data_IF_201292670794
#
_entry.id   IF_201292670794
#
_cell.length_a   1.000
_cell.length_b   1.000
_cell.length_c   1.000
_cell.angle_alpha   90.00
_cell.angle_beta   90.00
_cell.angle_gamma   90.00
#
_symmetry.space_group_name_H-M   'P 1'
#
loop_
_entity.id
_entity.type
_entity.pdbx_description
1 polymer ?
#
# COMPACT_ATOMS: atom_id res chain seq x y z
N UNK A 1 8.91 4.33 -41.39
CA UNK A 1 9.54 4.84 -40.26
C UNK A 1 8.18 5.82 -39.72
N UNK A 2 7.06 5.81 -39.37
CA UNK A 2 6.13 6.23 -38.19
C UNK A 2 6.10 5.23 -37.10
N UNK A 3 6.10 4.14 -36.81
CA UNK A 3 6.06 2.78 -36.00
C UNK A 3 7.14 2.99 -35.19
N UNK A 4 8.26 3.13 -35.09
CA UNK A 4 9.35 3.44 -34.08
C UNK A 4 9.10 4.25 -32.78
N UNK A 5 8.72 5.34 -33.53
CA UNK A 5 8.72 6.61 -32.83
C UNK A 5 7.45 6.21 -31.34
N UNK A 6 5.98 5.64 -32.16
CA UNK A 6 5.37 5.48 -31.07
C UNK A 6 5.76 4.63 -30.06
N UNK A 7 6.65 4.00 -30.35
CA UNK A 7 6.70 2.45 -29.45
C UNK A 7 7.52 3.24 -28.18
N UNK A 8 8.59 4.06 -28.62
CA UNK A 8 9.31 4.83 -27.56
C UNK A 8 8.81 5.87 -26.48
N UNK A 9 7.58 6.26 -27.10
CA UNK A 9 7.29 7.23 -26.10
C UNK A 9 6.33 6.28 -25.27
N UNK A 10 5.37 5.19 -26.08
CA UNK A 10 4.24 4.70 -25.20
C UNK A 10 4.95 3.70 -24.02
N UNK A 11 6.16 3.28 -24.34
CA UNK A 11 7.05 2.51 -23.17
C UNK A 11 7.73 3.30 -22.61
N UNK A 12 8.01 4.65 -22.58
CA UNK A 12 8.21 5.73 -21.98
C UNK A 12 7.18 5.96 -20.93
N UNK A 13 6.23 6.31 -21.54
CA UNK A 13 4.96 6.66 -20.77
C UNK A 13 4.31 5.16 -19.81
N UNK A 14 4.60 4.35 -20.52
CA UNK A 14 4.17 2.76 -19.02
C UNK A 14 5.76 2.70 -18.49
N UNK A 15 6.69 3.55 -18.40
CA UNK A 15 7.04 3.39 -17.96
C UNK A 15 7.37 4.63 -16.42
N UNK A 16 6.93 5.68 -17.19
CA UNK A 16 6.64 6.91 -15.74
C UNK A 16 5.15 6.81 -15.36
N UNK A 17 4.24 5.91 -15.83
CA UNK A 17 2.92 5.59 -15.03
C UNK A 17 3.08 4.25 -14.49
N UNK A 18 4.01 3.05 -14.50
CA UNK A 18 4.71 2.63 -13.71
C UNK A 18 5.51 3.13 -12.45
N UNK A 19 6.48 3.51 -12.62
CA UNK A 19 6.71 4.48 -11.29
C UNK A 19 5.79 5.00 -10.60
N UNK A 20 5.06 6.14 -11.04
CA UNK A 20 3.95 7.02 -10.89
C UNK A 20 3.13 5.66 -9.87
N UNK A 21 3.10 4.45 -10.87
CA UNK A 21 1.86 3.87 -10.24
C UNK A 21 2.94 2.89 -8.56
N UNK A 22 3.50 2.70 -8.88
CA UNK A 22 4.55 2.37 -7.78
C UNK A 22 4.58 3.47 -6.82
N UNK A 23 5.07 4.75 -7.17
CA UNK A 23 5.14 5.84 -6.41
C UNK A 23 3.79 6.14 -5.39
N UNK A 24 2.31 6.14 -5.85
CA UNK A 24 1.44 6.57 -5.39
C UNK A 24 0.54 4.89 -4.31
N UNK A 25 0.95 3.89 -5.53
CA UNK A 25 0.73 2.18 -4.68
C UNK A 25 0.93 1.79 -3.09
N UNK A 26 2.28 2.72 -2.30
CA UNK A 26 2.06 2.46 -1.21
C UNK A 26 1.46 3.20 0.09
N UNK A 27 0.72 4.44 -1.00
CA UNK A 27 0.22 5.23 0.03
C UNK A 27 -1.04 5.21 0.88
N UNK A 28 -1.50 3.84 0.52
CA UNK A 28 -3.06 4.03 0.26
C UNK A 28 -3.50 3.30 2.13
N UNK A 29 -2.25 1.97 2.95
CA UNK A 29 -2.16 1.86 3.52
C UNK A 29 -1.65 2.38 4.75
N UNK A 30 -1.59 3.79 4.24
CA UNK A 30 -1.40 4.73 5.47
C UNK A 30 -2.40 5.23 5.84
N UNK A 31 -3.53 5.57 5.44
CA UNK A 31 -4.72 5.79 6.03
C UNK A 31 -5.46 4.72 7.26
N UNK A 32 -4.92 3.81 7.04
CA UNK A 32 -5.29 2.56 8.43
C UNK A 32 -4.22 3.36 9.66
N UNK A 33 -3.32 3.75 9.67
CA UNK A 33 -2.30 4.00 10.22
C UNK A 33 -2.50 5.73 10.85
N UNK A 34 -3.34 6.61 9.77
CA UNK A 34 -3.77 7.28 10.38
C UNK A 34 -4.98 7.41 11.02
N UNK A 35 -5.77 6.76 11.44
CA UNK A 35 -6.82 6.36 12.62
C UNK A 35 -6.34 6.93 13.76
N UNK A 36 -5.00 6.68 14.31
CA UNK A 36 -3.98 6.84 15.48
C UNK A 36 -4.27 8.17 15.61
N UNK A 37 -4.13 8.94 14.75
CA UNK A 37 -4.72 10.34 14.89
C UNK A 37 -5.72 10.95 15.39
N UNK A 38 -7.18 10.23 15.07
CA UNK A 38 -7.97 10.02 15.74
C UNK A 38 -8.25 9.93 17.23
N UNK A 39 -7.70 8.99 17.30
CA UNK A 39 -7.40 8.24 19.01
C UNK A 39 -6.77 9.38 19.80
N UNK A 40 -5.83 10.28 19.06
CA UNK A 40 -4.69 11.22 19.57
C UNK A 40 -5.98 12.18 20.08
N UNK A 41 -6.33 12.80 19.31
CA UNK A 41 -7.50 14.28 19.07
C UNK A 41 -8.79 13.47 19.95
N UNK A 42 -8.86 12.14 20.24
CA UNK A 42 -9.91 12.01 21.44
C UNK A 42 -9.75 10.54 22.41
N UNK A 43 -8.62 11.19 23.66
CA UNK A 43 -8.25 10.14 24.38
C UNK A 43 -9.10 10.11 25.42
N UNK A 44 -8.47 8.11 25.31
CA UNK A 44 -9.01 7.55 26.49
C UNK A 44 -9.52 7.87 28.24
N UNK A 45 -9.05 8.71 28.79
CA UNK A 45 -8.62 9.31 29.67
C UNK A 45 -9.03 11.12 30.21
N UNK A 46 -10.26 11.41 29.62
CA UNK A 46 -10.65 12.60 29.41
C UNK A 46 -12.05 12.52 30.36
N UNK A 47 -12.35 13.66 30.93
CA UNK A 47 -13.84 13.76 31.72
C UNK A 47 -14.74 13.34 30.83
N UNK A 48 -14.58 13.48 29.27
CA UNK A 48 -15.62 13.64 27.97
C UNK A 48 -15.62 12.39 27.68
N UNK A 49 -16.27 10.98 28.06
CA UNK A 49 -16.37 10.20 26.95
C UNK A 49 -16.33 10.33 25.41
N UNK A 50 -15.22 10.04 24.72
CA UNK A 50 -14.73 9.54 23.59
C UNK A 50 -16.22 9.35 22.47
N UNK A 51 -16.38 8.16 22.67
CA UNK A 51 -17.84 7.63 21.99
C UNK A 51 -19.29 8.39 22.49
N UNK A 52 -18.86 9.68 23.44
CA UNK A 52 -20.78 9.85 23.49
C UNK A 52 -20.69 11.38 22.46
N UNK A 53 -19.68 11.27 21.56
CA UNK A 53 -19.49 12.45 20.60
C UNK A 53 -19.60 11.56 19.22
N UNK A 54 -20.89 11.95 18.78
CA UNK A 54 -21.25 11.73 17.52
C UNK A 54 -20.34 11.74 16.15
N UNK A 55 -19.73 13.03 16.01
CA UNK A 55 -18.55 13.10 15.18
C UNK A 55 -17.18 12.51 15.20
N UNK A 56 -16.84 11.54 16.43
CA UNK A 56 -15.68 10.55 16.89
C UNK A 56 -16.31 9.69 15.91
N UNK A 57 -16.98 8.69 15.09
CA UNK A 57 -17.85 7.90 14.85
C UNK A 57 -17.62 8.20 13.60
N UNK A 58 -18.06 9.61 13.42
CA UNK A 58 -18.19 10.14 11.74
C UNK A 58 -16.62 9.99 11.17
N UNK A 59 -15.55 10.40 11.94
CA UNK A 59 -14.71 10.75 11.54
C UNK A 59 -13.84 9.13 11.39
N UNK A 60 -14.05 8.30 12.09
CA UNK A 60 -13.47 6.72 12.15
C UNK A 60 -13.91 5.86 11.51
N UNK A 61 -15.28 5.85 11.42
CA UNK A 61 -15.84 5.33 10.17
C UNK A 61 -15.46 5.79 8.65
N UNK A 62 -15.92 6.94 8.48
CA UNK A 62 -15.37 7.37 7.48
C UNK A 62 -13.91 7.46 6.77
N UNK A 63 -12.79 7.51 7.61
CA UNK A 63 -11.33 6.99 7.64
C UNK A 63 -10.99 5.79 7.33
N UNK A 64 -12.17 4.87 7.81
CA UNK A 64 -11.63 3.30 7.39
C UNK A 64 -12.25 2.93 6.69
N UNK A 65 -13.66 3.78 6.17
CA UNK A 65 -14.39 3.20 4.82
C UNK A 65 -13.14 3.41 3.75
N UNK A 66 -12.82 4.89 3.71
CA UNK A 66 -11.49 5.28 2.80
C UNK A 66 -10.70 4.40 2.63
N UNK A 67 -9.97 4.06 3.99
CA UNK A 67 -8.65 2.87 4.12
C UNK A 67 -9.09 1.36 3.37
N UNK A 68 -9.89 1.19 3.37
CA UNK A 68 -10.84 0.00 2.97
C UNK A 68 -11.07 0.07 1.43
N UNK A 69 -11.52 0.87 1.06
CA UNK A 69 -12.18 0.89 -0.45
C UNK A 69 -10.47 1.69 -1.26
N UNK A 70 -9.51 2.11 -0.58
CA UNK A 70 -8.71 2.61 -1.47
C UNK A 70 -7.62 1.39 -1.32
N UNK A 71 -7.20 0.42 -0.47
CA UNK A 71 -6.47 -0.78 -0.41
C UNK A 71 -7.15 -1.86 -1.22
N UNK A 72 -8.36 -1.91 -1.22
CA UNK A 72 -9.04 -2.90 -2.37
C UNK A 72 -9.10 -2.52 -3.23
N UNK A 73 -9.23 -0.95 -3.82
CA UNK A 73 -8.72 -0.23 -5.30
C UNK A 73 -7.28 -0.97 -5.67
N UNK A 74 -6.30 -0.90 -4.49
CA UNK A 74 -4.91 -0.93 -4.63
C UNK A 74 -4.82 -2.48 -4.93
N UNK A 75 -5.16 -3.29 -4.19
CA UNK A 75 -5.13 -4.88 -3.98
C UNK A 75 -5.81 -5.25 -5.91
N UNK A 76 -6.86 -4.96 -6.27
CA UNK A 76 -7.37 -4.97 -7.85
C UNK A 76 -6.42 -4.27 -8.74
N UNK A 77 -5.48 -2.81 -8.32
CA UNK A 77 -4.87 -2.52 -9.18
C UNK A 77 -3.60 -3.10 -9.66
N UNK A 78 -2.78 -3.91 -8.30
CA UNK A 78 -1.74 -5.18 -8.41
C UNK A 78 -1.72 -5.97 -9.15
N UNK A 79 -3.25 -6.70 -9.11
CA UNK A 79 -3.00 -8.13 -9.76
C UNK A 79 -3.16 -7.93 -11.04
N UNK A 80 -4.06 -6.46 -11.78
CA UNK A 80 -3.73 -5.90 -12.85
C UNK A 80 -2.31 -6.18 -13.14
N UNK A 81 -0.94 -5.52 -12.72
CA UNK A 81 0.16 -5.36 -12.74
C UNK A 81 0.28 -6.60 -12.67
N UNK A 82 0.59 -7.69 -11.67
CA UNK A 82 1.18 -8.94 -11.74
C UNK A 82 0.46 -10.13 -12.86
N UNK A 83 -0.88 -9.83 -13.17
CA UNK A 83 -1.29 -10.62 -14.47
C UNK A 83 -0.45 -10.37 -15.63
N UNK A 84 0.28 -8.57 -16.07
CA UNK A 84 0.53 -8.20 -17.08
C UNK A 84 2.04 -8.81 -17.09
N UNK A 85 2.60 -8.60 -16.13
CA UNK A 85 4.32 -9.26 -15.51
C UNK A 85 4.39 -10.89 -16.04
N UNK A 86 2.99 -11.58 -15.34
CA UNK A 86 2.59 -13.17 -16.21
C UNK A 86 2.79 -13.22 -17.44
N UNK A 87 2.13 -12.43 -17.88
CA UNK A 87 2.18 -12.53 -19.98
C UNK A 87 3.20 -12.13 -20.24
N UNK A 88 4.54 -11.40 -19.71
CA UNK A 88 5.54 -11.02 -20.24
C UNK A 88 6.62 -11.60 -19.63
N UNK A 89 6.14 -12.42 -18.84
CA UNK A 89 7.66 -13.30 -17.71
C UNK A 89 7.59 -14.25 -17.13
N UNK A 90 6.41 -14.65 -17.21
CA UNK A 90 6.02 -15.93 -16.23
C UNK A 90 5.37 -15.88 -14.87
N UNK A 91 4.99 -16.98 -14.81
CA UNK A 91 3.75 -16.83 -12.94
C UNK A 91 5.01 -16.52 -12.19
N UNK A 92 6.08 -17.15 -12.46
CA UNK A 92 7.68 -17.54 -10.88
C UNK A 92 7.53 -15.56 -10.75
N UNK A 93 7.62 -14.98 -12.08
CA UNK A 93 8.81 -13.48 -11.82
C UNK A 93 7.03 -12.54 -11.41
N UNK A 94 6.18 -13.17 -11.74
CA UNK A 94 5.04 -12.41 -11.72
C UNK A 94 4.64 -12.37 -9.59
N UNK A 95 4.52 -13.67 -9.13
CA UNK A 95 4.57 -13.63 -7.92
C UNK A 95 5.97 -12.87 -7.19
N UNK A 96 7.10 -12.78 -7.59
CA UNK A 96 8.24 -12.94 -7.12
C UNK A 96 8.02 -10.86 -7.12
N UNK A 97 7.81 -10.24 -8.15
CA UNK A 97 7.31 -8.84 -8.37
C UNK A 97 5.92 -8.78 -7.32
N UNK A 98 4.95 -9.08 -7.02
CA UNK A 98 4.15 -8.83 -6.17
C UNK A 98 4.70 -9.18 -4.64
N UNK A 99 5.35 -10.10 -4.26
CA UNK A 99 5.77 -9.89 -2.96
C UNK A 99 7.01 -9.19 -2.91
N UNK A 100 7.72 -8.59 -3.81
CA UNK A 100 8.90 -6.89 -3.59
C UNK A 100 7.89 -6.15 -3.51
N UNK A 101 6.90 -6.08 -3.88
CA UNK A 101 5.95 -4.66 -3.94
C UNK A 101 5.09 -4.35 -2.53
N UNK A 102 4.39 -5.67 -2.40
CA UNK A 102 4.25 -5.72 -0.92
C UNK A 102 4.95 -5.43 0.28
N UNK A 103 6.32 -6.07 0.00
CA UNK A 103 7.57 -5.18 0.94
C UNK A 103 8.08 -4.33 0.70
N UNK A 104 7.82 -3.64 -0.22
CA UNK A 104 7.86 -2.30 -0.70
C UNK A 104 7.27 -1.37 0.32
N UNK A 105 6.13 -1.39 -0.20
CA UNK A 105 4.90 -0.75 0.81
C UNK A 105 4.87 -0.66 2.13
N UNK A 106 5.13 -1.85 2.93
CA UNK A 106 5.14 -2.26 4.13
C UNK A 106 6.36 -1.18 4.80
N UNK A 107 7.31 -1.50 3.99
CA UNK A 107 8.62 -0.20 4.44
C UNK A 107 8.31 1.54 4.48
N UNK A 108 7.85 1.59 3.31
CA UNK A 108 7.06 2.63 2.88
C UNK A 108 6.01 3.22 3.95
N UNK A 109 5.32 2.12 4.10
CA UNK A 109 3.95 2.68 5.29
C UNK A 109 5.10 3.35 7.02
N UNK A 110 5.80 2.16 7.07
CA UNK A 110 6.73 2.35 8.39
C UNK A 110 7.74 3.78 8.52
N UNK A 111 7.93 4.37 7.10
CA UNK A 111 8.91 5.58 7.14
C UNK A 111 8.57 6.81 6.86
N UNK A 112 7.30 6.91 6.82
CA UNK A 112 6.19 8.10 6.73
C UNK A 112 5.36 7.81 8.20
N UNK A 113 5.29 6.69 8.19
CA UNK A 113 4.98 6.83 10.07
C UNK A 113 5.56 7.64 10.76
N UNK A 114 6.73 6.52 10.74
CA UNK A 114 7.48 7.21 12.16
C UNK A 114 8.45 8.35 12.27
N UNK A 115 9.08 8.31 10.63
CA UNK A 115 9.90 9.25 10.26
C UNK A 115 9.34 10.77 9.78
N UNK A 116 7.66 10.61 9.27
CA UNK A 116 6.97 11.84 8.47
C UNK A 116 7.57 11.69 7.13
N UNK A 117 8.52 11.17 6.83
CA UNK A 117 9.07 10.93 5.18
C UNK A 117 8.08 10.95 4.38
N UNK A 118 7.33 11.52 4.01
CA UNK A 118 6.55 12.05 2.75
C UNK A 118 7.15 11.98 1.50
N UNK A 119 6.81 10.57 0.70
CA UNK A 119 7.28 10.35 -0.57
C UNK A 119 7.73 11.59 -1.39
N UNK A 120 7.14 12.83 -1.21
CA UNK A 120 7.77 13.97 -1.24
C UNK A 120 8.84 14.19 -0.64
N UNK A 121 9.81 14.14 0.15
CA UNK A 121 10.79 14.56 1.00
C UNK A 121 12.29 13.58 0.37
N UNK A 122 11.82 12.81 -0.13
CA UNK A 122 12.00 11.70 -1.29
C UNK A 122 12.79 12.73 -2.41
N UNK A 123 12.14 13.51 -3.36
CA UNK A 123 12.50 14.48 -4.40
C UNK A 123 12.44 16.15 -3.43
N UNK A 124 11.96 16.40 -2.06
CA UNK A 124 12.63 18.05 -1.85
C UNK A 124 14.33 17.78 -0.87
N UNK A 125 14.31 16.79 -0.02
CA UNK A 125 15.05 16.89 0.60
C UNK A 125 16.20 15.04 0.82
N UNK A 126 16.73 14.44 -0.14
CA UNK A 126 17.20 13.07 -0.17
C UNK A 126 18.24 13.07 0.93
N UNK A 127 18.93 13.60 1.22
CA UNK A 127 19.86 13.38 2.16
C UNK A 127 19.05 14.00 3.77
N UNK A 128 18.53 14.23 4.26
CA UNK A 128 17.55 14.40 5.04
C UNK A 128 17.35 12.68 5.13
N UNK A 129 16.01 12.21 4.76
CA UNK A 129 15.89 10.69 4.54
C UNK A 129 17.26 9.49 4.75
N UNK A 130 18.38 9.95 3.97
CA UNK A 130 19.32 9.09 4.48
C UNK A 130 19.73 9.59 5.24
N UNK A 131 20.26 10.09 5.87
CA UNK A 131 20.47 10.19 7.53
C UNK A 131 19.42 9.64 8.24
N UNK A 132 17.79 9.80 8.10
CA UNK A 132 16.95 9.39 8.85
C UNK A 132 17.23 7.49 8.77
N UNK A 133 17.32 7.07 7.67
CA UNK A 133 17.22 5.67 6.79
C UNK A 133 18.53 5.13 8.15
N UNK A 134 19.79 5.90 7.70
CA UNK A 134 21.01 4.89 8.48
C UNK A 134 20.76 5.29 10.05
N UNK A 135 20.25 6.23 10.82
CA UNK A 135 20.39 6.34 11.90
C UNK A 135 19.50 5.31 12.77
N UNK A 136 18.75 4.98 11.80
CA UNK A 136 17.71 3.68 11.95
C UNK A 136 18.66 2.28 12.74
N UNK A 137 19.62 1.87 11.73
CA UNK A 137 20.55 1.08 11.86
C UNK A 137 21.77 1.67 13.44
N UNK A 138 21.67 2.97 13.66
CA UNK A 138 22.63 3.05 14.95
C UNK A 138 22.51 2.49 16.22
N UNK A 139 20.37 2.46 16.36
CA UNK A 139 20.16 1.70 17.19
C UNK A 139 19.27 0.66 17.36
N UNK A 140 19.86 -0.43 18.54
CA UNK A 140 19.18 -1.52 18.32
C UNK A 140 17.73 -1.78 18.65
N UNK A 141 17.15 -0.70 19.21
CA UNK A 141 15.55 -0.46 19.11
C UNK A 141 15.18 -0.03 18.22
N UNK A 142 15.59 1.20 17.10
CA UNK A 142 14.99 1.22 16.18
C UNK A 142 14.74 0.20 15.32
N UNK A 143 16.18 -0.55 15.13
CA UNK A 143 16.44 -1.82 14.24
C UNK A 143 15.28 -2.42 14.25
N UNK A 144 15.13 -3.18 15.74
CA UNK A 144 14.02 -3.77 16.37
C UNK A 144 12.59 -3.80 15.42
N UNK A 145 12.27 -2.49 16.25
CA UNK A 145 10.98 -1.98 16.06
C UNK A 145 10.53 -2.07 14.31
N UNK A 146 11.45 -1.74 13.08
CA UNK A 146 11.47 -1.38 12.16
C UNK A 146 11.39 -2.48 10.99
N UNK A 147 11.96 -3.38 11.77
CA UNK A 147 11.78 -5.11 11.55
C UNK A 147 10.40 -6.06 11.76
N UNK A 148 10.07 -5.48 12.83
CA UNK A 148 9.29 -6.22 13.60
C UNK A 148 8.00 -5.62 12.89
N UNK A 149 7.72 -4.59 13.00
CA UNK A 149 6.42 -3.81 12.36
C UNK A 149 6.32 -3.85 10.86
N UNK A 150 7.32 -3.44 10.08
CA UNK A 150 7.78 -3.78 8.72
C UNK A 150 7.14 -5.19 8.33
N UNK A 151 7.45 -6.16 8.56
CA UNK A 151 7.55 -7.14 8.86
C UNK A 151 6.05 -8.01 9.41
N UNK A 152 5.21 -7.28 10.16
CA UNK A 152 3.84 -7.88 10.68
C UNK A 152 2.73 -7.40 9.90
N UNK A 153 2.97 -5.68 8.98
CA UNK A 153 2.55 -5.24 7.48
C UNK A 153 2.58 -6.23 6.60
N UNK A 154 3.72 -6.71 6.43
CA UNK A 154 3.44 -7.22 4.92
C UNK A 154 2.86 -8.51 5.28
N UNK A 155 2.61 -9.09 6.37
CA UNK A 155 1.97 -10.20 6.25
C UNK A 155 0.57 -9.91 6.20
N UNK A 156 0.09 -8.80 7.20
CA UNK A 156 -1.22 -8.33 6.92
C UNK A 156 -1.54 -7.79 5.20
N UNK A 157 -0.59 -7.16 4.63
CA UNK A 157 -0.73 -6.82 3.02
C UNK A 157 -1.14 -8.11 2.12
N UNK A 158 -0.25 -9.09 2.79
CA UNK A 158 -0.14 -10.35 1.94
C UNK A 158 -1.44 -11.32 1.98
N UNK A 159 -2.19 -11.23 3.46
CA UNK A 159 -2.94 -11.91 3.90
C UNK A 159 -4.33 -11.57 2.96
N UNK A 160 -4.19 -10.07 3.76
CA UNK A 160 -5.48 -9.04 3.23
C UNK A 160 -5.64 -9.19 1.36
N UNK A 161 -4.30 -9.51 0.79
CA UNK A 161 -4.44 -9.39 -0.71
C UNK A 161 -5.21 -10.43 -1.36
N UNK A 162 -4.23 -12.43 -0.71
CA UNK A 162 -4.56 -13.21 -1.51
C UNK A 162 -6.20 -13.52 -0.78
N UNK A 163 -6.57 -13.04 0.48
CA UNK A 163 -8.64 -12.73 0.56
C UNK A 163 -9.17 -12.50 -0.34
N UNK A 164 -8.64 -11.10 -0.45
CA UNK A 164 -9.56 -10.27 -1.98
C UNK A 164 -9.78 -11.20 -3.08
N UNK A 165 -7.88 -11.93 -3.55
CA UNK A 165 -8.26 -12.47 -4.84
C UNK A 165 -8.93 -13.91 -4.49
N UNK A 166 -8.84 -14.49 -3.37
CA UNK A 166 -10.06 -15.55 -3.09
C UNK A 166 -11.21 -14.77 -3.46
N UNK A 167 -11.81 -14.12 -3.18
CA UNK A 167 -13.25 -13.83 -2.97
C UNK A 167 -13.37 -13.70 -4.77
N UNK A 168 -12.38 -12.59 -5.23
CA UNK A 168 -12.58 -12.63 -6.60
C UNK A 168 -12.74 -13.91 -7.38
N UNK A 169 -11.91 -14.86 -7.39
CA UNK A 169 -11.82 -15.80 -7.58
C UNK A 169 -13.21 -16.78 -7.35
N UNK A 170 -13.75 -17.10 -6.12
CA UNK A 170 -14.87 -17.41 -5.97
C UNK A 170 -16.19 -17.02 -6.91
N UNK A 171 -16.17 -15.49 -7.10
CA UNK A 171 -16.91 -14.51 -8.10
C UNK A 171 -16.64 -15.19 -9.55
N UNK A 172 -15.99 -15.14 -10.28
CA UNK A 172 -15.27 -15.64 -11.18
C UNK A 172 -16.20 -17.11 -11.30
N UNK A 173 -15.78 -17.97 -10.45
CA UNK A 173 -16.60 -19.40 -10.68
C UNK A 173 -18.01 -19.40 -10.91
N UNK A 174 -18.95 -19.04 -9.77
CA UNK A 174 -19.88 -18.90 -10.02
C UNK A 174 -20.04 -18.46 -11.49
N UNK A 175 -19.81 -17.59 -12.11
CA UNK A 175 -19.91 -16.73 -13.45
C UNK A 175 -20.40 -18.10 -14.39
N UNK A 176 -19.22 -18.68 -14.38
CA UNK A 176 -18.75 -19.80 -15.19
C UNK A 176 -19.87 -20.96 -15.25
N UNK A 177 -20.43 -21.19 -14.06
CA UNK A 177 -21.58 -21.88 -13.77
C UNK A 177 -23.28 -21.74 -14.41
N UNK A 178 -23.23 -20.40 -14.46
CA UNK A 178 -24.66 -19.56 -15.21
C UNK A 178 -24.63 -19.60 -16.95
N UNK A 179 -23.43 -19.34 -17.34
CA UNK A 179 -22.99 -19.88 -18.75
C UNK A 179 -23.00 -21.01 -19.11
N UNK A 180 -23.36 -22.18 -18.86
CA UNK A 180 -23.60 -23.37 -19.02
C UNK A 180 -25.21 -23.90 -19.49
N UNK A 181 -25.86 -22.67 -18.56
CA UNK A 181 -27.51 -22.98 -18.60
C UNK A 181 -28.02 -21.89 -20.05
#
# INVERSE_FOLDING_TARGET
>A
MYSSWRRGTRTFLLWVMGAAWLFFYPNTPYLITDLLHVFARYPFLGEQRFWGNPYFWNHVLGMLLVAVLGLTMGFVSLESVRQLVQRARGGLVSWLFMLAVLLLSSLGIYIGRFFRGNTWDIVSAPSQLYAQVSSIWADSLQRTHFVEFSGMLFVILLVSYVSTMCVVWMGNNRQDEWRRW
#
